data_IF_372069696989
#
_entry.id   IF_372069696989
#
_cell.length_a   1.000
_cell.length_b   1.000
_cell.length_c   1.000
_cell.angle_alpha   90.00
_cell.angle_beta   90.00
_cell.angle_gamma   90.00
#
_symmetry.space_group_name_H-M   'P 1'
#
loop_
_entity.id
_entity.type
_entity.pdbx_description
1 polymer ?
#
# COMPACT_ATOMS: atom_id res chain seq x y z
N UNK A 1 -74.89 -20.97 -45.66
CA UNK A 1 -74.55 -21.97 -44.92
C UNK A 1 -73.34 -22.86 -46.27
N UNK A 2 -72.38 -22.34 -45.72
CA UNK A 2 -71.54 -23.30 -44.56
C UNK A 2 -70.38 -22.55 -44.49
N UNK A 3 -71.01 -22.08 -42.97
CA UNK A 3 -69.03 -21.46 -42.16
C UNK A 3 -69.28 -22.79 -41.17
N UNK A 4 -68.08 -23.43 -41.60
CA UNK A 4 -67.59 -24.73 -40.95
C UNK A 4 -66.30 -24.72 -40.98
N UNK A 5 -65.35 -24.22 -41.62
CA UNK A 5 -64.24 -24.85 -42.27
C UNK A 5 -63.18 -23.15 -41.78
N UNK A 6 -63.54 -22.38 -41.06
CA UNK A 6 -62.42 -21.30 -40.25
C UNK A 6 -62.13 -21.86 -38.79
N UNK A 7 -61.90 -22.89 -38.27
CA UNK A 7 -61.78 -23.16 -36.95
C UNK A 7 -61.19 -24.74 -36.61
N UNK A 8 -59.69 -24.25 -36.52
CA UNK A 8 -58.54 -25.14 -35.86
C UNK A 8 -57.25 -25.42 -36.62
N UNK A 9 -56.43 -24.30 -36.53
CA UNK A 9 -54.94 -24.28 -36.60
C UNK A 9 -54.46 -22.66 -36.22
N UNK A 10 -54.25 -22.73 -34.88
CA UNK A 10 -52.57 -21.91 -34.56
C UNK A 10 -52.58 -21.11 -34.62
N UNK A 11 -53.46 -20.05 -34.10
CA UNK A 11 -52.87 -18.59 -33.77
C UNK A 11 -52.42 -18.53 -32.25
N UNK A 12 -51.50 -19.09 -32.12
CA UNK A 12 -50.35 -19.46 -30.96
C UNK A 12 -49.43 -20.12 -30.91
N UNK A 13 -47.99 -19.28 -31.17
CA UNK A 13 -46.98 -20.27 -30.87
C UNK A 13 -45.73 -19.34 -30.73
N UNK A 14 -45.41 -17.97 -31.61
CA UNK A 14 -44.66 -17.05 -31.92
C UNK A 14 -43.86 -16.46 -30.68
N UNK A 15 -43.69 -17.58 -29.97
CA UNK A 15 -42.45 -16.08 -28.82
C UNK A 15 -42.12 -15.29 -29.43
N UNK A 16 -41.68 -13.93 -29.19
CA UNK A 16 -41.61 -12.84 -29.99
C UNK A 16 -39.92 -13.13 -30.10
N UNK A 17 -39.72 -13.25 -31.43
CA UNK A 17 -38.32 -13.39 -31.73
C UNK A 17 -37.38 -12.85 -30.39
N UNK A 18 -37.24 -11.47 -30.13
CA UNK A 18 -36.85 -10.57 -29.31
C UNK A 18 -36.79 -11.51 -27.90
N UNK A 19 -37.43 -12.24 -27.29
CA UNK A 19 -37.54 -12.96 -26.13
C UNK A 19 -36.74 -14.28 -26.47
N UNK A 20 -36.93 -15.10 -27.50
CA UNK A 20 -35.78 -16.34 -27.77
C UNK A 20 -34.42 -15.32 -27.80
N UNK A 21 -33.97 -14.35 -28.33
CA UNK A 21 -33.08 -13.93 -28.65
C UNK A 21 -32.18 -13.44 -27.06
N UNK A 22 -32.89 -13.11 -26.19
CA UNK A 22 -32.80 -12.49 -24.84
C UNK A 22 -32.60 -13.69 -24.04
N UNK A 23 -32.96 -14.77 -24.40
CA UNK A 23 -32.74 -16.16 -23.36
C UNK A 23 -31.46 -16.96 -24.14
N UNK A 24 -31.41 -16.67 -25.16
CA UNK A 24 -30.12 -17.38 -26.21
C UNK A 24 -28.63 -16.52 -25.61
N UNK A 25 -29.26 -15.23 -25.35
CA UNK A 25 -27.83 -14.53 -24.44
C UNK A 25 -27.83 -14.22 -23.42
N UNK A 26 -28.38 -14.33 -22.51
CA UNK A 26 -28.94 -15.11 -21.79
C UNK A 26 -27.90 -16.30 -21.19
N UNK A 27 -28.39 -17.48 -21.50
CA UNK A 27 -28.06 -18.41 -21.37
C UNK A 27 -26.52 -18.60 -21.81
N UNK A 28 -25.82 -17.70 -23.20
CA UNK A 28 -24.61 -17.78 -23.85
C UNK A 28 -23.85 -16.68 -22.76
N UNK A 29 -24.88 -15.90 -21.64
CA UNK A 29 -23.83 -14.85 -20.80
C UNK A 29 -23.74 -15.62 -19.32
N UNK A 30 -24.34 -16.64 -19.06
CA UNK A 30 -24.62 -17.40 -17.51
C UNK A 30 -23.50 -18.64 -17.98
N UNK A 31 -23.08 -19.18 -19.59
CA UNK A 31 -22.53 -20.60 -19.59
C UNK A 31 -20.86 -19.37 -19.94
N UNK A 32 -20.72 -18.47 -20.08
CA UNK A 32 -19.71 -17.34 -20.08
C UNK A 32 -19.00 -17.46 -18.75
N UNK A 33 -20.02 -17.09 -18.01
CA UNK A 33 -19.80 -16.50 -16.08
C UNK A 33 -19.22 -17.99 -15.08
N UNK A 34 -20.45 -18.83 -16.11
CA UNK A 34 -19.97 -20.32 -15.49
C UNK A 34 -18.47 -21.02 -15.40
N UNK A 35 -18.22 -20.64 -17.04
CA UNK A 35 -16.76 -20.53 -17.13
C UNK A 35 -15.47 -19.87 -16.42
N UNK A 36 -15.84 -18.38 -16.02
CA UNK A 36 -14.81 -17.70 -15.45
C UNK A 36 -15.41 -17.44 -14.04
N UNK A 37 -16.38 -18.17 -13.60
CA UNK A 37 -16.51 -17.96 -11.98
C UNK A 37 -15.74 -18.71 -11.12
N UNK A 38 -15.48 -19.71 -11.73
CA UNK A 38 -14.27 -20.91 -10.59
C UNK A 38 -13.12 -19.50 -9.94
N UNK A 39 -12.52 -19.61 -11.48
CA UNK A 39 -11.40 -18.60 -11.23
C UNK A 39 -11.42 -17.26 -10.64
N UNK A 40 -12.68 -16.31 -10.82
CA UNK A 40 -13.07 -15.48 -10.18
C UNK A 40 -13.27 -15.60 -8.75
N UNK A 41 -14.27 -16.78 -8.51
CA UNK A 41 -13.82 -17.20 -6.96
C UNK A 41 -12.68 -17.62 -6.25
N UNK A 42 -11.94 -18.46 -6.92
CA UNK A 42 -10.16 -18.34 -6.76
C UNK A 42 -9.66 -17.26 -6.14
N UNK A 43 -10.30 -16.39 -7.16
CA UNK A 43 -9.07 -14.93 -7.01
C UNK A 43 -9.44 -13.97 -5.79
N UNK A 44 -11.13 -14.12 -5.82
CA UNK A 44 -11.33 -13.13 -4.44
C UNK A 44 -10.51 -13.66 -3.12
N UNK A 45 -11.41 -15.31 -2.96
CA UNK A 45 -10.94 -16.11 -1.96
C UNK A 45 -9.25 -15.74 -1.64
N UNK A 46 -8.12 -16.20 -2.89
CA UNK A 46 -6.78 -16.36 -2.72
C UNK A 46 -6.03 -14.60 -2.18
N UNK A 47 -6.72 -13.94 -2.94
CA UNK A 47 -6.13 -12.28 -3.07
C UNK A 47 -7.28 -11.29 -2.01
N UNK A 48 -8.14 -11.15 -2.91
CA UNK A 48 -9.55 -10.71 -1.67
C UNK A 48 -9.77 -10.26 -0.81
N UNK A 49 -9.89 -11.94 0.02
CA UNK A 49 -9.79 -12.03 1.28
C UNK A 49 -8.92 -12.18 2.04
N UNK A 50 -7.46 -12.37 2.30
CA UNK A 50 -6.51 -12.11 2.94
C UNK A 50 -6.20 -10.24 3.08
N UNK A 51 -6.36 -9.64 2.09
CA UNK A 51 -6.61 -8.28 1.72
C UNK A 51 -7.32 -7.64 2.88
N UNK A 52 -8.90 -8.29 2.77
CA UNK A 52 -9.85 -7.83 3.21
C UNK A 52 -9.50 -8.10 4.97
N UNK A 53 -9.12 -9.23 5.45
CA UNK A 53 -8.41 -9.53 6.79
C UNK A 53 -7.45 -9.25 6.94
N UNK A 54 -6.65 -8.24 6.32
CA UNK A 54 -5.16 -7.48 6.43
C UNK A 54 -6.16 -5.72 6.90
N UNK A 55 -7.02 -5.32 6.29
CA UNK A 55 -7.55 -4.15 6.37
C UNK A 55 -8.52 -3.90 7.40
N UNK A 56 -8.90 -5.23 8.48
CA UNK A 56 -9.91 -5.47 9.05
C UNK A 56 -8.62 -5.26 10.63
N UNK A 57 -7.22 -5.34 10.18
CA UNK A 57 -6.56 -5.76 11.46
C UNK A 57 -6.34 -4.47 11.83
N UNK A 58 -6.69 -3.25 11.01
CA UNK A 58 -6.02 -2.26 11.02
C UNK A 58 -7.30 -1.24 12.03
N UNK A 59 -8.54 -2.12 12.07
CA UNK A 59 -9.73 -1.17 12.97
C UNK A 59 -9.65 -2.85 14.09
N UNK A 60 -9.24 -3.75 14.48
CA UNK A 60 -9.28 -5.26 15.43
C UNK A 60 -8.50 -4.33 16.75
N UNK A 61 -8.85 -4.39 17.37
CA UNK A 61 -8.41 -4.05 19.03
C UNK A 61 -9.14 -5.11 19.89
N UNK A 62 -8.88 -6.49 19.92
CA UNK A 62 -9.66 -7.45 20.80
C UNK A 62 -8.87 -7.77 21.90
N UNK A 63 -7.05 -7.43 21.59
CA UNK A 63 -6.32 -7.60 22.70
C UNK A 63 -6.38 -7.70 23.96
N UNK A 64 -6.70 -5.76 24.28
CA UNK A 64 -7.06 -5.73 25.75
C UNK A 64 -8.06 -6.20 26.27
N UNK A 65 -9.52 -6.47 25.48
CA UNK A 65 -10.63 -6.68 26.56
C UNK A 65 -10.87 -8.17 26.25
N UNK A 66 -9.40 -9.29 25.39
CA UNK A 66 -9.37 -10.33 25.81
C UNK A 66 -8.88 -10.55 26.87
N UNK A 67 -7.48 -9.52 27.65
CA UNK A 67 -6.93 -10.20 28.37
C UNK A 67 -7.87 -9.29 30.00
N UNK A 68 -8.28 -8.18 29.80
CA UNK A 68 -9.03 -7.66 30.65
C UNK A 68 -10.46 -7.60 30.51
N UNK A 69 -11.34 -8.34 30.14
CA UNK A 69 -12.51 -8.05 30.24
C UNK A 69 -13.25 -7.61 31.10
N UNK A 70 -13.25 -7.64 32.42
CA UNK A 70 -14.10 -7.11 33.80
C UNK A 70 -13.68 -6.10 33.75
N UNK A 71 -12.50 -5.47 33.63
CA UNK A 71 -11.55 -4.19 33.52
C UNK A 71 -12.67 -3.23 32.42
N UNK A 72 -12.46 -3.76 31.21
CA UNK A 72 -13.36 -3.23 30.23
C UNK A 72 -14.52 -2.75 30.26
N UNK A 73 -15.25 -4.19 30.87
CA UNK A 73 -16.27 -4.09 31.33
C UNK A 73 -17.06 -2.94 32.34
N UNK A 74 -15.98 -2.94 33.55
CA UNK A 74 -16.34 -1.55 34.39
C UNK A 74 -15.97 -0.20 33.75
N UNK A 75 -14.92 -0.35 32.96
CA UNK A 75 -14.95 0.81 32.57
C UNK A 75 -16.03 1.66 31.41
N UNK A 76 -16.16 0.45 31.24
CA UNK A 76 -17.93 0.92 29.33
C UNK A 76 -18.61 2.08 30.36
N UNK A 77 -18.53 2.64 31.66
CA UNK A 77 -20.03 3.55 31.63
C UNK A 77 -19.08 4.79 32.58
N UNK A 78 -17.97 4.42 32.83
CA UNK A 78 -17.17 5.93 33.29
C UNK A 78 -17.12 6.76 32.43
N UNK A 79 -17.34 8.13 33.18
CA UNK A 79 -17.01 8.98 32.05
C UNK A 79 -16.23 9.99 31.97
N UNK A 80 -15.03 9.15 32.57
CA UNK A 80 -13.47 9.35 32.00
C UNK A 80 -13.07 11.04 32.27
N UNK A 81 -13.78 11.90 33.37
CA UNK A 81 -13.25 12.55 34.05
C UNK A 81 -12.42 12.95 35.14
N UNK A 82 -12.72 11.65 36.34
CA UNK A 82 -11.92 11.70 37.40
C UNK A 82 -11.86 10.23 37.23
N UNK A 83 -11.09 10.08 38.45
CA UNK A 83 -10.91 8.48 38.28
C UNK A 83 -11.89 7.12 38.55
N UNK A 84 -11.41 6.07 38.45
CA UNK A 84 -12.76 5.23 38.38
C UNK A 84 -13.26 4.76 39.16
N UNK A 85 -13.82 4.01 39.79
CA UNK A 85 -14.77 3.61 41.17
C UNK A 85 -13.98 2.52 41.22
N UNK A 86 -14.04 2.16 42.90
CA UNK A 86 -13.48 0.85 43.28
C UNK A 86 -13.45 -0.28 42.64
N UNK A 87 -14.72 -0.22 42.43
CA UNK A 87 -15.46 -1.92 41.02
C UNK A 87 -14.17 -1.86 40.10
N UNK A 88 -14.22 -0.94 39.19
CA UNK A 88 -12.98 -0.53 38.02
C UNK A 88 -11.75 -1.34 38.77
N UNK A 89 -10.98 -1.05 40.04
CA UNK A 89 -10.14 -1.47 40.12
C UNK A 89 -10.08 -2.25 40.94
N UNK A 90 -10.62 -3.07 41.90
CA UNK A 90 -11.33 -4.46 42.06
C UNK A 90 -10.96 -5.27 40.47
N UNK A 91 -11.73 -4.94 39.30
CA UNK A 91 -11.62 -5.61 38.48
C UNK A 91 -10.87 -6.12 37.64
N UNK A 92 -9.77 -5.05 37.99
CA UNK A 92 -8.43 -4.44 37.09
C UNK A 92 -7.45 -5.88 37.73
N UNK A 93 -7.77 -5.76 39.40
CA UNK A 93 -6.93 -6.70 40.02
C UNK A 93 -7.27 -7.84 39.71
N UNK A 94 -8.62 -8.51 39.72
CA UNK A 94 -8.36 -9.74 38.87
C UNK A 94 -8.06 -10.24 37.91
N UNK A 95 -8.59 -9.21 37.04
CA UNK A 95 -7.53 -9.17 35.60
C UNK A 95 -6.58 -9.60 35.45
N UNK A 96 -5.92 -8.68 36.36
CA UNK A 96 -4.51 -9.05 36.23
C UNK A 96 -4.32 -10.18 36.60
N UNK A 97 -4.67 -10.40 37.81
CA UNK A 97 -4.07 -12.21 38.16
C UNK A 97 -4.50 -12.79 37.57
N UNK A 98 -5.73 -13.07 36.69
CA UNK A 98 -6.54 -13.73 35.29
C UNK A 98 -5.46 -14.01 34.31
N UNK A 99 -5.10 -13.02 33.73
CA UNK A 99 -4.35 -12.79 32.70
C UNK A 99 -2.96 -13.17 32.45
N UNK A 100 -2.05 -13.22 33.73
CA UNK A 100 -0.79 -13.66 34.31
C UNK A 100 -1.03 -14.99 34.11
N UNK A 101 -1.98 -15.54 35.27
CA UNK A 101 -2.05 -16.81 35.03
C UNK A 101 -2.17 -17.89 33.43
N UNK A 102 -2.83 -16.74 32.64
CA UNK A 102 -2.96 -17.80 31.24
C UNK A 102 -2.36 -17.03 30.39
N UNK A 103 -1.27 -16.18 30.76
CA UNK A 103 0.23 -15.88 29.99
C UNK A 103 -0.59 -14.88 28.86
N UNK A 104 -1.91 -14.28 29.31
CA UNK A 104 -2.32 -13.40 27.96
C UNK A 104 -1.59 -11.80 28.46
N UNK A 105 -1.31 -11.57 29.80
CA UNK A 105 -1.18 -10.30 30.15
C UNK A 105 0.26 -9.40 29.40
N UNK A 106 1.03 -10.33 28.51
CA UNK A 106 1.95 -9.45 27.70
C UNK A 106 1.42 -9.04 26.79
N UNK A 107 0.24 -9.88 25.68
CA UNK A 107 -0.19 -9.58 25.20
C UNK A 107 -1.24 -7.50 25.24
N UNK A 108 -1.70 -7.23 26.59
CA UNK A 108 -1.89 -6.18 26.40
C UNK A 108 -1.41 -5.30 27.20
N UNK A 109 -0.26 -5.45 27.69
CA UNK A 109 0.99 -4.56 28.02
C UNK A 109 1.66 -4.59 26.70
N UNK A 110 1.98 -5.22 25.63
CA UNK A 110 2.22 -4.64 24.49
C UNK A 110 0.93 -3.93 23.53
N UNK A 111 -0.05 -4.25 23.57
CA UNK A 111 -1.07 -2.94 23.21
C UNK A 111 -1.09 -1.71 24.14
N UNK A 112 -1.07 -1.59 25.03
CA UNK A 112 -1.26 -0.51 25.64
C UNK A 112 -0.42 0.25 25.90
N UNK A 113 0.82 -0.08 25.23
CA UNK A 113 2.62 0.31 25.13
C UNK A 113 2.52 1.29 23.68
N UNK A 114 1.47 0.74 23.06
CA UNK A 114 1.65 1.31 22.03
C UNK A 114 0.72 2.67 22.15
N UNK A 115 -0.34 3.01 23.10
CA UNK A 115 -1.11 4.01 22.77
C UNK A 115 -0.33 4.65 24.09
N UNK A 116 0.46 4.44 25.52
CA UNK A 116 0.89 5.00 26.27
C UNK A 116 2.34 4.49 26.47
N UNK A 117 3.52 5.44 26.08
CA UNK A 117 4.68 4.67 26.46
C UNK A 117 5.12 4.42 27.92
N UNK A 118 5.49 3.48 28.12
CA UNK A 118 5.80 2.71 29.61
C UNK A 118 4.93 2.02 30.26
N UNK A 119 3.79 1.81 29.70
CA UNK A 119 2.48 1.05 29.76
C UNK A 119 3.05 -0.28 30.60
N UNK A 120 3.83 -0.60 29.53
CA UNK A 120 4.24 -2.11 29.36
C UNK A 120 4.82 -2.53 30.93
N UNK A 121 5.67 -1.77 31.46
CA UNK A 121 6.11 -1.38 33.02
C UNK A 121 5.37 -1.54 34.13
N UNK A 122 3.82 -0.37 33.88
CA UNK A 122 3.36 -0.20 34.52
C UNK A 122 2.31 -1.48 34.81
N UNK A 123 1.80 -2.38 33.57
CA UNK A 123 1.28 -3.49 33.81
C UNK A 123 1.97 -4.69 34.29
N UNK A 124 3.08 -5.02 33.93
CA UNK A 124 3.94 -5.68 34.17
C UNK A 124 4.35 -5.77 35.86
N UNK A 125 4.55 -4.50 36.24
CA UNK A 125 5.13 -4.77 37.46
C UNK A 125 4.41 -4.59 38.79
N UNK A 126 2.70 -4.41 38.09
CA UNK A 126 1.49 -4.46 38.64
C UNK A 126 1.24 -6.29 39.30
N UNK A 127 1.42 -6.59 37.83
CA UNK A 127 1.31 -7.95 37.63
C UNK A 127 2.55 -9.05 38.32
N UNK A 128 3.81 -8.66 38.60
CA UNK A 128 4.41 -9.07 39.35
C UNK A 128 4.36 -9.27 41.33
N UNK A 129 3.83 -7.76 41.48
CA UNK A 129 3.54 -7.70 42.77
C UNK A 129 2.52 -7.73 43.22
N UNK A 130 1.29 -7.94 42.57
CA UNK A 130 0.10 -8.24 42.91
C UNK A 130 -0.30 -9.16 43.27
N UNK A 131 -0.51 -10.15 44.21
CA UNK A 131 -0.17 -11.71 44.79
C UNK A 131 -1.69 -12.34 45.15
N UNK A 132 -2.56 -11.68 45.68
CA UNK A 132 -4.04 -12.07 45.58
C UNK A 132 -4.95 -10.89 45.14
N UNK A 133 -6.25 -10.74 45.18
CA UNK A 133 -7.37 -10.12 44.50
C UNK A 133 -7.58 -8.89 45.72
N UNK A 134 -7.20 -7.66 45.83
CA UNK A 134 -7.39 -6.88 47.31
C UNK A 134 -9.22 -7.35 48.22
N UNK A 135 -8.62 -7.01 49.27
CA UNK A 135 -10.24 -6.95 49.85
C UNK A 135 -11.35 -5.68 49.33
N UNK A 136 -12.50 -5.84 49.29
CA UNK A 136 -13.37 -4.91 48.73
C UNK A 136 -13.64 -3.85 49.34
N UNK A 137 -13.08 -2.17 48.50
CA UNK A 137 -13.01 -0.96 49.60
C UNK A 137 -11.66 -0.89 49.11
N UNK A 138 -10.32 -1.87 49.13
CA UNK A 138 -9.06 -1.32 49.56
C UNK A 138 -8.29 -1.55 48.22
N UNK A 139 -8.75 -2.03 46.66
CA UNK A 139 -8.41 -2.11 45.66
C UNK A 139 -7.42 -0.58 44.98
N UNK A 140 -8.21 0.60 45.24
CA UNK A 140 -7.39 1.68 44.79
C UNK A 140 -6.16 2.08 45.78
N UNK A 141 -6.40 1.52 46.60
CA UNK A 141 -5.30 1.90 47.35
C UNK A 141 -3.97 1.08 47.17
N UNK A 142 -4.26 -0.06 46.99
CA UNK A 142 -3.26 -1.27 46.62
C UNK A 142 -2.69 -1.30 45.36
N UNK A 143 -3.75 -0.93 44.37
CA UNK A 143 -3.04 -0.80 43.47
C UNK A 143 -1.97 0.48 43.29
N UNK A 144 -2.28 2.08 43.42
CA UNK A 144 -2.12 2.97 43.87
C UNK A 144 -0.39 3.06 44.78
N UNK A 145 -0.52 1.94 45.36
CA UNK A 145 0.99 1.76 46.59
C UNK A 145 1.85 1.04 45.54
N UNK A 146 1.75 0.15 44.79
CA UNK A 146 2.48 -0.95 43.70
C UNK A 146 3.09 -0.07 42.71
N UNK A 147 2.03 0.73 41.85
CA UNK A 147 2.79 1.67 41.12
C UNK A 147 2.00 3.14 41.01
N UNK A 148 1.98 4.59 41.42
CA UNK A 148 1.55 5.39 41.19
C UNK A 148 0.77 5.83 40.05
N UNK A 149 1.25 5.40 39.18
CA UNK A 149 0.33 5.99 37.71
C UNK A 149 -0.95 5.37 37.27
N UNK A 150 -1.37 4.47 38.51
CA UNK A 150 -2.92 4.02 38.41
C UNK A 150 -3.66 4.84 39.57
N UNK A 151 -2.83 5.88 39.67
CA UNK A 151 -3.53 7.23 40.36
C UNK A 151 -4.02 8.28 39.10
N UNK A 152 -3.35 8.06 38.27
CA UNK A 152 -3.58 9.00 36.83
C UNK A 152 -4.34 8.86 35.78
N UNK A 153 -5.19 9.50 35.94
CA UNK A 153 -6.57 9.64 34.95
C UNK A 153 -6.19 9.20 33.38
N UNK A 154 -5.19 9.61 32.84
CA UNK A 154 -4.23 9.10 31.35
C UNK A 154 -4.05 7.64 31.67
N UNK A 155 -3.54 6.71 32.76
CA UNK A 155 -3.34 5.23 31.89
C UNK A 155 -4.78 4.27 32.16
N UNK A 156 -6.09 4.88 33.01
CA UNK A 156 -7.35 4.80 32.50
C UNK A 156 -8.24 4.84 31.59
N UNK A 157 -7.89 5.97 30.85
CA UNK A 157 -8.49 6.08 29.53
C UNK A 157 -7.84 5.82 28.60
N UNK A 158 -6.68 5.39 28.77
CA UNK A 158 -5.83 4.59 27.71
C UNK A 158 -6.44 3.17 27.67
N UNK A 159 -6.71 2.59 28.71
CA UNK A 159 -7.60 1.21 29.02
C UNK A 159 -8.86 0.93 28.65
N UNK A 160 -9.71 2.10 28.41
CA UNK A 160 -10.80 2.48 28.12
C UNK A 160 -10.96 2.21 26.58
N UNK A 161 -9.90 3.27 25.70
CA UNK A 161 -10.06 3.68 24.44
C UNK A 161 -9.31 2.15 23.88
N UNK A 162 -8.64 1.51 24.59
CA UNK A 162 -8.24 0.19 23.75
C UNK A 162 -9.21 -1.03 24.42
N UNK A 163 -10.51 -0.52 24.41
CA UNK A 163 -11.41 -1.46 25.47
C UNK A 163 -12.32 -2.49 24.06
N UNK A 164 -12.55 -1.28 23.31
CA UNK A 164 -13.06 -1.37 22.02
C UNK A 164 -12.88 -3.28 21.19
N UNK A 165 -14.24 -4.00 20.90
CA UNK A 165 -13.64 -4.56 19.56
C UNK A 165 -13.22 -4.03 18.22
N UNK A 166 -12.98 -2.79 17.94
CA UNK A 166 -13.09 -1.71 17.30
C UNK A 166 -12.05 -0.78 17.87
N UNK A 167 -11.07 0.17 17.65
CA UNK A 167 -10.58 1.07 17.29
C UNK A 167 -10.47 1.86 15.85
N UNK A 168 -10.08 3.26 16.16
CA UNK A 168 -9.61 4.39 14.95
C UNK A 168 -8.38 4.34 15.38
N UNK A 169 -7.56 4.03 16.48
CA UNK A 169 -6.15 4.04 16.89
C UNK A 169 -4.89 3.90 16.08
N UNK A 170 -4.89 2.66 14.87
CA UNK A 170 -3.69 2.59 14.06
C UNK A 170 -3.87 3.09 12.97
N UNK A 171 -5.28 3.64 12.58
CA UNK A 171 -5.62 4.91 11.07
C UNK A 171 -5.02 6.06 11.59
N UNK A 172 -5.42 6.46 12.94
CA UNK A 172 -5.40 7.55 13.11
C UNK A 172 -3.11 7.69 13.26
N UNK A 173 -3.03 7.14 13.88
CA UNK A 173 -1.43 6.80 14.15
C UNK A 173 -0.95 6.71 12.58
N UNK A 174 -1.47 5.80 11.93
CA UNK A 174 -0.84 6.07 10.06
C UNK A 174 -1.04 7.85 9.57
N UNK A 175 -1.56 8.14 10.20
CA UNK A 175 -1.94 9.63 9.89
C UNK A 175 -1.21 10.77 10.58
N UNK A 176 -0.25 10.29 11.58
CA UNK A 176 0.62 11.40 12.93
C UNK A 176 -0.88 11.89 13.66
N UNK A 177 -1.97 11.23 13.78
CA UNK A 177 -3.23 12.05 15.09
C UNK A 177 -3.18 10.51 15.45
N UNK A 178 -3.44 11.54 17.21
CA UNK A 178 -3.97 10.46 18.38
C UNK A 178 -4.99 11.19 19.24
N UNK A 179 -5.58 10.42 19.97
CA UNK A 179 -6.98 11.23 21.07
C UNK A 179 -6.06 11.25 22.14
N UNK A 180 -6.40 12.59 22.66
CA UNK A 180 -6.19 13.15 24.03
C UNK A 180 -7.12 12.60 24.96
N UNK A 181 -7.41 12.62 26.20
CA UNK A 181 -7.44 12.45 27.59
C UNK A 181 -9.13 12.66 27.22
N UNK A 182 -9.38 14.03 26.19
CA UNK A 182 -10.96 14.47 26.23
C UNK A 182 -11.63 13.80 25.22
N UNK A 183 -10.94 12.80 24.61
CA UNK A 183 -11.04 11.92 23.71
C UNK A 183 -11.37 12.63 22.13
N UNK A 184 -10.58 14.00 21.74
CA UNK A 184 -10.44 14.71 20.96
C UNK A 184 -9.15 14.14 20.08
N UNK A 185 -9.12 14.65 18.67
CA UNK A 185 -8.27 14.29 17.87
C UNK A 185 -7.42 15.18 17.95
N UNK A 186 -5.96 14.90 18.03
CA UNK A 186 -4.97 16.01 18.20
C UNK A 186 -3.88 15.02 17.52
N UNK A 187 -3.13 16.17 17.07
CA UNK A 187 -1.45 15.65 16.38
C UNK A 187 -1.38 14.91 17.11
N UNK A 188 0.00 13.63 16.60
CA UNK A 188 0.71 13.30 17.54
C UNK A 188 1.97 13.78 17.69
N UNK A 189 2.40 13.40 18.91
CA UNK A 189 3.94 13.94 19.48
C UNK A 189 4.76 14.52 18.25
N UNK A 190 5.94 15.62 18.37
CA UNK A 190 6.44 15.22 17.31
C UNK A 190 7.38 14.42 17.26
N UNK A 191 7.82 13.82 18.47
CA UNK A 191 8.72 12.73 18.18
C UNK A 191 7.96 11.30 17.61
N UNK A 192 6.93 11.10 17.54
CA UNK A 192 6.23 9.95 17.04
C UNK A 192 5.75 10.42 15.92
N UNK A 193 5.08 11.53 15.05
CA UNK A 193 4.90 12.29 13.77
C UNK A 193 5.77 12.25 12.63
N UNK A 194 6.10 10.77 12.35
CA UNK A 194 6.83 10.54 11.28
C UNK A 194 6.08 10.12 9.71
N UNK A 195 5.10 9.88 10.01
CA UNK A 195 4.61 8.68 8.73
C UNK A 195 4.34 9.72 7.77
N UNK A 196 3.67 10.92 7.70
CA UNK A 196 3.68 12.56 6.64
C UNK A 196 4.26 12.67 5.91
N UNK A 197 6.04 12.95 6.71
CA UNK A 197 6.79 12.88 6.07
C UNK A 197 7.52 11.96 4.93
N UNK A 198 7.31 10.73 6.04
CA UNK A 198 7.56 9.07 5.06
C UNK A 198 6.88 8.91 3.83
N UNK A 199 4.93 9.46 4.13
CA UNK A 199 4.57 9.67 2.89
C UNK A 199 4.87 10.41 1.78
N UNK A 200 5.18 11.46 2.23
CA UNK A 200 5.79 12.35 1.36
C UNK A 200 6.94 11.84 0.43
N UNK A 201 7.83 11.62 1.88
CA UNK A 201 8.96 11.08 0.78
C UNK A 201 8.68 9.97 -0.29
N UNK A 202 7.94 9.03 -0.11
CA UNK A 202 8.13 7.74 -0.68
C UNK A 202 7.20 8.60 -1.83
N UNK A 203 6.16 9.04 -2.39
CA UNK A 203 5.42 9.90 -3.46
C UNK A 203 6.46 10.39 -3.98
N UNK A 204 7.79 11.30 -3.69
CA UNK A 204 8.63 12.13 -3.92
C UNK A 204 9.43 11.28 -4.76
N UNK A 205 10.20 9.77 -4.15
CA UNK A 205 10.72 8.70 -4.65
C UNK A 205 10.43 8.64 -5.60
N UNK A 206 9.43 7.65 -5.33
CA UNK A 206 8.35 7.04 -6.49
C UNK A 206 8.41 8.20 -8.12
N UNK A 207 7.71 9.13 -7.72
CA UNK A 207 7.67 9.72 -9.05
C UNK A 207 8.88 10.17 -9.35
N UNK A 208 9.95 10.90 -8.95
CA UNK A 208 11.25 10.83 -8.77
C UNK A 208 12.21 9.91 -10.19
N UNK A 209 12.23 8.41 -9.62
CA UNK A 209 12.07 7.05 -10.35
C UNK A 209 10.97 6.78 -11.34
N UNK A 210 9.63 7.38 -11.23
CA UNK A 210 9.11 7.06 -12.96
C UNK A 210 9.18 7.64 -13.79
N UNK A 211 9.52 8.94 -13.44
CA UNK A 211 10.37 10.30 -14.33
C UNK A 211 11.81 9.97 -15.10
N UNK A 212 12.36 9.24 -14.08
CA UNK A 212 13.75 8.99 -14.44
C UNK A 212 13.48 7.69 -15.91
N UNK A 213 12.81 6.46 -15.37
CA UNK A 213 12.53 5.20 -15.95
C UNK A 213 11.96 5.92 -17.29
N UNK A 214 11.07 7.09 -17.44
CA UNK A 214 10.51 7.66 -18.44
C UNK A 214 11.39 8.64 -19.54
N UNK A 215 11.99 9.16 -18.77
CA UNK A 215 13.52 9.93 -19.49
C UNK A 215 14.16 8.65 -20.23
N UNK A 216 14.69 7.66 -19.65
CA UNK A 216 15.62 6.75 -20.01
C UNK A 216 15.03 5.68 -21.39
N UNK A 217 13.71 5.32 -20.68
CA UNK A 217 13.03 4.42 -21.10
C UNK A 217 12.17 4.77 -22.45
N UNK A 218 11.80 6.00 -22.93
CA UNK A 218 11.23 6.72 -23.70
C UNK A 218 12.48 6.18 -24.97
N UNK A 219 13.49 6.68 -24.64
CA UNK A 219 14.79 6.74 -26.34
C UNK A 219 14.98 5.41 -26.69
N UNK A 220 15.19 4.51 -25.58
CA UNK A 220 15.49 2.86 -25.87
C UNK A 220 14.29 2.34 -26.31
N UNK A 221 12.88 2.47 -25.92
CA UNK A 221 11.57 2.03 -26.33
C UNK A 221 11.47 2.56 -27.96
N UNK A 222 11.79 3.91 -28.15
CA UNK A 222 11.71 4.39 -29.52
C UNK A 222 12.50 3.30 -30.49
N UNK A 223 13.79 3.71 -30.21
CA UNK A 223 14.76 2.91 -30.89
C UNK A 223 14.07 1.30 -30.69
N UNK A 224 13.44 0.15 -29.87
CA UNK A 224 13.14 -0.99 -30.42
C UNK A 224 11.86 -0.74 -31.27
N UNK A 225 11.04 -0.29 -30.93
CA UNK A 225 9.83 -0.09 -32.04
C UNK A 225 10.18 0.02 -33.56
N UNK A 226 11.51 1.25 -33.78
CA UNK A 226 11.57 1.35 -35.57
C UNK A 226 12.87 0.56 -35.89
N UNK A 227 13.50 -0.22 -35.08
CA UNK A 227 14.41 -0.92 -35.15
C UNK A 227 14.02 -2.31 -36.04
N UNK A 228 14.45 -3.20 -37.09
CA UNK A 228 14.13 -4.39 -37.84
C UNK A 228 14.11 -5.84 -36.99
N UNK A 229 13.27 -6.32 -36.96
CA UNK A 229 12.30 -7.26 -36.05
C UNK A 229 13.33 -7.85 -35.34
N UNK A 230 14.51 -8.58 -36.14
CA UNK A 230 16.01 -9.29 -35.28
C UNK A 230 16.73 -8.52 -34.20
N UNK A 231 17.26 -6.88 -34.95
CA UNK A 231 17.45 -6.31 -33.93
C UNK A 231 16.80 -6.37 -32.60
N UNK A 232 15.68 -5.61 -33.04
CA UNK A 232 14.71 -5.30 -32.13
C UNK A 232 14.76 -6.50 -30.64
N UNK A 233 14.44 -7.83 -31.13
CA UNK A 233 14.30 -8.87 -30.30
C UNK A 233 15.44 -9.02 -29.62
N UNK A 234 17.07 -8.88 -29.95
CA UNK A 234 17.68 -9.36 -29.70
C UNK A 234 18.35 -8.02 -28.32
N UNK A 235 18.00 -6.42 -29.05
CA UNK A 235 17.90 -5.81 -27.86
C UNK A 235 16.43 -5.97 -26.34
N UNK A 236 15.52 -6.24 -26.82
CA UNK A 236 14.67 -6.68 -26.12
C UNK A 236 15.05 -7.84 -25.04
N UNK A 237 15.78 -8.73 -25.41
CA UNK A 237 16.54 -10.04 -24.50
C UNK A 237 17.48 -9.36 -23.69
N UNK A 238 18.23 -8.16 -23.49
CA UNK A 238 19.18 -7.16 -23.01
C UNK A 238 17.84 -6.55 -21.94
N UNK A 239 17.05 -6.33 -22.43
CA UNK A 239 16.24 -5.57 -21.55
C UNK A 239 15.22 -6.39 -20.41
N UNK A 240 15.28 -7.41 -21.04
CA UNK A 240 14.39 -8.75 -20.31
C UNK A 240 15.51 -9.28 -19.27
N UNK A 241 16.82 -9.18 -19.58
CA UNK A 241 17.75 -10.06 -18.58
C UNK A 241 17.99 -9.50 -17.25
N UNK A 242 17.48 -8.37 -16.89
CA UNK A 242 17.64 -8.33 -15.34
C UNK A 242 16.47 -9.32 -14.86
N UNK A 243 15.53 -9.52 -14.77
CA UNK A 243 14.25 -10.46 -14.35
C UNK A 243 15.09 -11.47 -14.12
N UNK A 244 15.65 -12.44 -15.10
CA UNK A 244 16.38 -13.86 -14.56
C UNK A 244 17.23 -13.71 -13.55
N UNK A 245 17.89 -12.43 -12.82
CA UNK A 245 18.51 -12.45 -12.06
C UNK A 245 18.36 -11.81 -10.79
N UNK A 246 18.50 -12.59 -9.57
CA UNK A 246 17.88 -12.29 -7.96
C UNK A 246 17.87 -10.77 -7.96
N UNK A 247 16.80 -9.97 -6.94
CA UNK A 247 16.59 -8.57 -6.99
C UNK A 247 17.70 -8.44 -5.77
N UNK A 248 17.74 -9.02 -4.69
CA UNK A 248 19.00 -8.99 -4.12
C UNK A 248 20.23 -8.44 -4.50
N UNK A 249 20.81 -9.78 -5.31
CA UNK A 249 21.89 -9.73 -6.03
C UNK A 249 22.47 -8.25 -6.60
N UNK A 250 21.15 -8.01 -7.45
CA UNK A 250 21.60 -6.63 -8.33
C UNK A 250 21.30 -5.62 -7.09
N UNK A 251 20.82 -4.93 -6.23
CA UNK A 251 21.19 -4.70 -4.81
C UNK A 251 22.53 -4.47 -4.47
N UNK A 252 23.08 -5.67 -4.21
CA UNK A 252 24.27 -5.98 -3.44
C UNK A 252 25.04 -5.71 -4.63
N UNK A 253 25.50 -5.76 -5.90
CA UNK A 253 25.96 -5.09 -6.74
C UNK A 253 26.49 -3.92 -6.97
N UNK A 254 24.85 -3.10 -6.51
CA UNK A 254 25.05 -1.39 -7.13
C UNK A 254 25.85 -0.89 -5.49
N UNK A 255 25.24 -2.05 -4.45
CA UNK A 255 26.46 -1.50 -2.67
C UNK A 255 27.46 -1.28 -3.33
N UNK A 256 28.05 -2.29 -3.90
CA UNK A 256 29.88 -2.42 -4.27
C UNK A 256 30.04 -1.22 -5.07
N UNK A 257 29.09 -1.24 -6.00
CA UNK A 257 29.80 -0.27 -7.32
C UNK A 257 29.22 0.90 -6.69
N UNK A 258 28.81 1.83 -6.21
CA UNK A 258 28.55 2.81 -5.42
C UNK A 258 29.03 3.40 -4.14
N UNK A 259 29.95 2.39 -3.74
CA UNK A 259 30.96 3.06 -2.40
C UNK A 259 31.77 3.63 -3.00
N UNK A 260 32.57 4.24 -1.89
CA UNK A 260 33.78 5.37 -2.18
C UNK A 260 34.64 4.47 -2.52
N UNK A 261 35.23 3.37 -2.72
CA UNK A 261 35.69 2.77 -3.15
C UNK A 261 35.45 1.45 -4.02
N UNK A 262 34.05 1.75 -4.65
CA UNK A 262 33.17 1.27 -5.66
C UNK A 262 34.05 1.34 -7.35
N UNK A 263 33.96 0.45 -8.37
CA UNK A 263 34.06 0.96 -9.09
C UNK A 263 33.76 2.22 -9.99
N UNK A 264 32.71 2.76 -9.62
CA UNK A 264 32.11 4.40 -9.77
C UNK A 264 32.78 5.20 -9.92
N UNK A 265 32.85 5.49 -8.30
CA UNK A 265 34.15 6.24 -8.32
C UNK A 265 35.62 6.20 -8.48
N UNK A 266 36.19 4.89 -8.57
CA UNK A 266 37.40 4.79 -8.89
C UNK A 266 37.74 5.48 -10.68
N UNK A 267 36.66 4.82 -11.77
CA UNK A 267 36.35 4.86 -12.73
C UNK A 267 36.57 6.55 -13.02
N UNK A 268 35.40 7.53 -12.23
CA UNK A 268 35.31 8.88 -11.95
C UNK A 268 36.67 9.32 -11.73
N UNK A 269 37.51 9.51 -10.94
CA UNK A 269 38.53 9.43 -10.29
C UNK A 269 39.52 9.20 -11.55
N UNK A 270 39.57 8.08 -11.94
CA UNK A 270 40.75 7.45 -13.24
C UNK A 270 40.54 8.44 -14.28
N UNK A 271 39.51 8.99 -15.03
CA UNK A 271 39.12 9.91 -15.47
C UNK A 271 39.21 11.52 -15.44
N UNK A 272 39.64 11.77 -14.59
CA UNK A 272 39.73 13.13 -13.97
C UNK A 272 38.28 13.96 -13.47
N UNK A 273 37.34 13.36 -13.49
CA UNK A 273 36.11 13.92 -13.65
C UNK A 273 35.91 14.49 -11.65
N UNK A 274 36.74 13.74 -10.94
CA UNK A 274 36.82 14.05 -9.65
C UNK A 274 37.79 13.98 -8.74
N UNK A 275 38.05 14.47 -8.18
CA UNK A 275 39.55 15.02 -6.95
C UNK A 275 39.36 14.29 -5.80
N UNK A 276 37.79 13.81 -5.32
CA UNK A 276 37.39 13.29 -4.06
C UNK A 276 36.35 12.28 -4.29
N UNK A 277 36.43 10.69 -3.87
CA UNK A 277 35.65 10.34 -3.91
C UNK A 277 33.93 10.87 -3.76
N UNK A 278 32.97 11.03 -4.25
CA UNK A 278 31.60 11.30 -4.12
C UNK A 278 30.98 9.87 -3.43
N UNK A 279 29.96 10.43 -2.01
CA UNK A 279 28.75 9.77 -2.35
C UNK A 279 27.65 9.19 -2.53
N UNK A 280 28.09 8.27 -3.02
CA UNK A 280 27.15 8.08 -4.31
C UNK A 280 25.97 7.01 -3.39
N UNK A 281 26.24 6.16 -1.98
CA UNK A 281 25.21 5.25 -1.55
C UNK A 281 25.16 6.22 0.14
N UNK A 282 24.40 5.11 0.64
CA UNK A 282 23.52 5.67 1.87
C UNK A 282 22.74 6.52 1.93
N UNK A 283 22.12 7.26 0.50
CA UNK A 283 21.55 8.63 -0.02
C UNK A 283 20.59 8.19 -0.53
N UNK A 284 19.80 9.39 -1.11
CA UNK A 284 18.58 9.46 -2.42
C UNK A 284 19.07 9.19 -3.15
N UNK A 285 20.44 9.55 -4.08
CA UNK A 285 21.07 9.31 -5.07
C UNK A 285 21.10 7.62 -5.39
N UNK A 286 21.72 6.97 -4.75
CA UNK A 286 21.81 5.67 -4.72
C UNK A 286 21.07 5.20 -4.92
N UNK A 287 19.87 5.26 -3.93
CA UNK A 287 18.58 4.84 -3.97
C UNK A 287 17.77 4.94 -5.33
N UNK A 288 17.72 5.98 -5.77
CA UNK A 288 16.93 6.59 -7.09
C UNK A 288 17.68 5.85 -8.26
N UNK A 289 19.06 5.71 -8.71
CA UNK A 289 19.74 4.77 -9.07
C UNK A 289 19.12 3.35 -9.53
N UNK A 290 19.36 2.62 -8.35
CA UNK A 290 19.65 1.03 -7.86
C UNK A 290 18.01 1.01 -8.66
N UNK A 291 16.90 1.85 -7.94
CA UNK A 291 15.50 1.74 -8.47
C UNK A 291 15.49 1.82 -9.88
N UNK A 292 15.79 3.16 -10.48
CA UNK A 292 15.61 2.98 -11.71
C UNK A 292 15.83 2.37 -12.51
N UNK A 293 16.88 1.45 -12.43
CA UNK A 293 17.74 0.40 -12.94
C UNK A 293 16.61 -0.95 -12.73
N UNK A 294 16.10 -1.48 -11.78
CA UNK A 294 15.58 -2.12 -11.68
C UNK A 294 14.52 -2.35 -12.49
N UNK A 295 13.70 -0.75 -12.49
CA UNK A 295 12.29 -0.54 -13.06
C UNK A 295 12.18 0.09 -14.41
N UNK A 296 13.37 -0.10 -14.70
CA UNK A 296 13.70 0.69 -16.43
C UNK A 296 12.63 -0.39 -17.10
N UNK A 297 12.77 -1.87 -17.05
CA UNK A 297 11.82 -2.49 -17.90
C UNK A 297 10.64 -2.59 -17.94
N UNK A 298 10.31 -2.24 -16.98
CA UNK A 298 9.02 -1.87 -16.80
C UNK A 298 8.19 -0.46 -17.68
N UNK A 299 8.40 0.40 -17.32
CA UNK A 299 8.61 1.65 -18.20
C UNK A 299 8.73 1.17 -19.95
N UNK A 300 9.75 0.29 -20.26
CA UNK A 300 10.46 0.00 -21.80
C UNK A 300 8.86 -0.43 -21.83
N UNK A 301 8.77 -1.58 -21.61
CA UNK A 301 7.45 -3.12 -22.55
C UNK A 301 6.15 -2.20 -22.58
N UNK A 302 5.42 -0.86 -22.06
CA UNK A 302 4.05 -0.50 -22.36
C UNK A 302 4.74 0.83 -23.02
N UNK A 303 5.57 0.85 -23.17
CA UNK A 303 6.27 2.31 -24.34
C UNK A 303 6.43 1.80 -25.54
N UNK A 304 7.01 0.48 -25.76
CA UNK A 304 7.25 -0.28 -26.84
C UNK A 304 5.88 -1.24 -27.32
N UNK A 305 5.08 -1.54 -26.32
CA UNK A 305 4.05 -1.86 -27.11
C UNK A 305 3.09 -1.18 -27.71
N UNK A 306 3.02 0.05 -27.33
CA UNK A 306 2.13 1.47 -27.97
C UNK A 306 2.98 1.82 -29.00
N UNK A 307 4.09 2.35 -28.82
CA UNK A 307 5.10 2.71 -29.98
C UNK A 307 5.22 1.84 -31.30
N UNK A 308 5.18 0.73 -31.20
CA UNK A 308 4.96 -0.84 -32.33
C UNK A 308 3.40 -0.33 -32.89
N UNK A 309 2.68 0.06 -32.21
CA UNK A 309 1.52 0.02 -32.93
C UNK A 309 1.17 1.59 -33.57
N UNK A 310 2.32 2.24 -34.48
CA UNK A 310 1.90 3.63 -34.69
C UNK A 310 2.83 3.53 -35.80
N UNK A 311 1.82 3.72 -37.11
CA UNK A 311 2.55 3.94 -38.32
C UNK A 311 3.62 4.85 -38.62
N UNK A 312 4.45 4.09 -39.43
CA UNK A 312 5.66 5.25 -40.10
C UNK A 312 5.03 6.07 -40.72
N UNK A 313 4.02 6.04 -41.38
CA UNK A 313 3.28 6.88 -42.15
C UNK A 313 3.03 8.42 -42.06
N UNK A 314 3.04 8.23 -40.71
CA UNK A 314 2.48 9.37 -39.84
C UNK A 314 3.72 10.48 -39.93
N UNK A 315 4.78 10.27 -39.90
CA UNK A 315 5.84 10.82 -39.79
C UNK A 315 6.63 11.51 -41.33
N UNK A 316 6.22 10.37 -42.06
CA UNK A 316 6.70 10.61 -43.64
C UNK A 316 5.50 11.61 -43.92
N UNK A 317 4.11 11.31 -44.03
CA UNK A 317 2.84 12.65 -44.38
C UNK A 317 3.28 13.91 -43.51
N UNK A 318 3.95 13.99 -42.05
CA UNK A 318 3.84 15.15 -41.38
C UNK A 318 5.33 16.11 -42.16
N UNK A 319 6.42 15.20 -42.62
CA UNK A 319 7.78 15.82 -43.88
C UNK A 319 6.67 16.13 -44.77
N UNK A 320 6.32 15.78 -45.78
CA UNK A 320 5.85 15.52 -46.84
C UNK A 320 5.01 17.22 -46.64
N UNK A 321 4.66 17.44 -45.91
CA UNK A 321 3.32 18.92 -45.68
C UNK A 321 4.36 20.06 -44.91
N UNK A 322 6.02 19.70 -44.70
CA UNK A 322 6.89 20.42 -44.58
C UNK A 322 7.07 21.21 -43.58
N UNK A 323 6.60 19.66 -41.99
CA UNK A 323 7.03 19.82 -40.77
C UNK A 323 8.59 19.25 -40.68
N UNK A 324 9.08 19.98 -39.93
CA UNK A 324 10.33 19.80 -39.50
C UNK A 324 10.35 18.65 -38.38
N UNK A 325 11.49 17.87 -38.26
CA UNK A 325 10.94 16.34 -37.65
C UNK A 325 11.14 16.87 -36.36
N UNK A 326 11.53 17.61 -35.45
CA UNK A 326 11.11 17.95 -33.88
C UNK A 326 9.45 18.04 -34.27
N UNK A 327 9.16 19.11 -34.65
CA UNK A 327 7.42 19.30 -34.55
C UNK A 327 6.58 18.64 -35.27
N UNK A 328 7.31 16.86 -36.08
CA UNK A 328 6.21 16.03 -36.45
C UNK A 328 6.79 15.24 -35.25
N UNK A 329 7.69 14.79 -34.67
CA UNK A 329 7.79 14.34 -33.28
C UNK A 329 7.11 14.35 -32.41
N UNK A 330 7.32 16.39 -31.50
CA UNK A 330 6.37 16.46 -30.77
C UNK A 330 5.05 16.57 -30.77
N UNK A 331 4.43 17.14 -32.14
CA UNK A 331 3.26 17.13 -32.58
C UNK A 331 2.23 16.33 -32.87
N UNK A 332 3.03 14.95 -33.34
CA UNK A 332 2.46 13.94 -34.20
C UNK A 332 2.63 12.44 -33.19
N UNK A 333 3.95 12.31 -33.61
CA UNK A 333 4.27 11.05 -32.39
C UNK A 333 4.07 11.23 -30.90
N UNK A 334 4.78 12.06 -30.39
CA UNK A 334 4.27 12.04 -29.16
C UNK A 334 2.94 11.75 -28.50
N UNK A 335 1.84 12.94 -28.88
CA UNK A 335 1.02 12.38 -28.37
C UNK A 335 0.36 10.84 -28.55
N UNK A 336 0.21 10.35 -29.42
CA UNK A 336 0.06 8.99 -29.75
C UNK A 336 1.11 8.30 -28.91
N UNK A 337 2.01 8.46 -27.85
CA UNK A 337 2.72 7.27 -27.04
C UNK A 337 2.26 7.52 -25.77
N UNK A 338 1.55 8.37 -25.81
CA UNK A 338 0.78 8.98 -24.09
C UNK A 338 -0.12 7.81 -23.73
N UNK A 339 -0.55 6.91 -24.36
CA UNK A 339 -1.39 5.83 -23.60
C UNK A 339 -0.27 4.60 -23.02
N UNK A 340 0.78 4.57 -23.71
CA UNK A 340 1.95 4.12 -23.39
C UNK A 340 3.12 4.50 -22.16
N UNK A 341 3.14 5.92 -22.34
CA UNK A 341 3.89 6.68 -20.89
C UNK A 341 3.18 6.67 -19.87
N UNK A 342 1.41 6.90 -19.63
CA UNK A 342 0.91 6.47 -19.03
C UNK A 342 0.71 5.02 -18.15
N UNK A 343 0.76 4.18 -19.48
CA UNK A 343 0.57 2.58 -18.49
C UNK A 343 1.93 2.47 -18.28
N UNK A 344 2.96 2.71 -18.33
CA UNK A 344 4.17 2.61 -18.16
C UNK A 344 4.67 3.74 -16.92
N UNK A 345 4.21 4.15 -16.95
CA UNK A 345 4.53 5.49 -15.77
C UNK A 345 3.96 4.74 -14.32
N UNK A 346 2.13 4.21 -14.66
CA UNK A 346 1.04 4.38 -13.57
C UNK A 346 1.88 2.53 -13.01
N UNK A 347 2.46 2.18 -13.86
CA UNK A 347 2.90 0.64 -13.19
C UNK A 347 4.25 0.76 -12.60
N UNK A 348 5.36 1.29 -13.31
CA UNK A 348 6.49 2.34 -12.30
C UNK A 348 6.31 3.01 -11.08
N UNK A 349 5.31 3.57 -10.79
CA UNK A 349 5.17 4.56 -10.11
C UNK A 349 4.15 3.55 -8.76
N UNK A 350 3.21 2.33 -8.99
CA UNK A 350 2.78 1.63 -7.95
C UNK A 350 4.30 0.89 -7.49
N UNK A 351 4.59 0.15 -8.44
CA UNK A 351 6.13 -0.48 -8.21
C UNK A 351 6.82 0.24 -7.36
N UNK A 352 7.11 1.33 -7.63
CA UNK A 352 7.61 1.99 -7.03
C UNK A 352 7.70 2.33 -5.32
N UNK A 353 6.02 2.71 -5.57
CA UNK A 353 5.40 2.91 -4.23
C UNK A 353 5.65 1.52 -3.40
N UNK A 354 5.77 0.58 -3.23
CA UNK A 354 5.72 -1.13 -2.78
C UNK A 354 6.96 -1.46 -1.99
N UNK A 355 8.26 -0.23 -2.68
CA UNK A 355 9.38 -0.88 -2.79
C UNK A 355 10.08 -0.73 -1.64
N UNK A 356 10.80 -1.76 -0.77
CA UNK A 356 11.21 -1.66 0.34
C UNK A 356 12.50 -2.01 0.56
N UNK A 357 13.04 -3.17 -0.10
CA UNK A 357 14.34 -3.92 0.27
C UNK A 357 15.58 -3.07 -0.36
N UNK A 358 15.56 -2.29 -1.93
CA UNK A 358 16.82 -1.39 -2.61
C UNK A 358 16.49 0.05 -1.43
N UNK A 359 15.61 0.60 -1.16
CA UNK A 359 15.99 1.78 -0.04
C UNK A 359 16.50 1.54 1.20
N UNK A 360 16.02 0.18 1.81
CA UNK A 360 16.85 -0.57 2.95
C UNK A 360 18.20 -1.04 2.96
N UNK A 361 18.48 -0.87 1.76
CA UNK A 361 20.15 -1.69 1.86
C UNK A 361 21.14 -0.25 0.94
N UNK A 362 20.32 0.24 0.14
CA UNK A 362 21.19 1.24 -0.95
C UNK A 362 21.11 3.00 -0.18
N UNK A 363 19.86 2.99 0.60
CA UNK A 363 19.24 4.52 0.86
C UNK A 363 19.71 4.66 2.74
N UNK A 364 19.83 5.38 2.89
CA UNK A 364 20.33 6.26 3.98
C UNK A 364 18.55 6.29 5.20
N UNK A 365 18.75 6.47 6.78
CA UNK A 365 17.28 6.56 7.25
C UNK A 365 16.82 7.56 6.85
N UNK A 366 16.93 8.35 6.27
CA UNK A 366 16.30 9.97 5.62
C UNK A 366 15.96 9.30 4.52
N UNK A 367 15.82 7.94 3.72
CA UNK A 367 15.19 7.74 2.64
C UNK A 367 14.72 6.69 2.51
N UNK A 368 14.15 5.92 3.80
CA UNK A 368 13.79 4.71 3.96
C UNK A 368 12.10 5.27 3.85
N UNK A 369 11.26 4.27 3.05
CA UNK A 369 9.95 4.38 2.43
C UNK A 369 8.97 3.84 3.35
N UNK A 370 7.83 3.87 3.22
CA UNK A 370 6.51 3.41 3.96
C UNK A 370 6.40 2.12 4.21
N UNK A 371 6.73 1.42 2.92
CA UNK A 371 6.88 0.05 2.63
C UNK A 371 7.82 -0.77 3.42
N UNK A 372 9.11 -0.12 4.15
CA UNK A 372 9.93 -0.45 4.98
C UNK A 372 9.41 -0.43 6.38
N UNK A 373 8.76 0.20 6.91
CA UNK A 373 7.65 0.51 8.24
C UNK A 373 6.58 -0.71 8.14
N UNK A 374 6.29 -0.76 6.91
CA UNK A 374 4.94 -1.95 7.36
C UNK A 374 5.82 -3.01 6.87
N UNK A 375 7.39 -3.54 6.43
CA UNK A 375 7.57 -4.83 6.89
C UNK A 375 7.92 -4.72 8.17
N UNK A 376 8.48 -3.44 8.91
CA UNK A 376 9.39 -3.86 10.15
C UNK A 376 8.12 -3.82 10.97
N UNK A 377 6.89 -3.37 10.98
CA UNK A 377 5.58 -3.78 11.74
C UNK A 377 5.07 -4.86 11.95
N UNK A 378 5.22 -5.35 10.78
CA UNK A 378 5.03 -7.09 10.18
C UNK A 378 5.85 -8.24 11.01
N UNK A 379 6.79 -7.52 10.80
CA UNK A 379 8.08 -9.03 11.18
C UNK A 379 9.30 -8.96 12.23
N UNK A 380 9.19 -7.59 12.67
CA UNK A 380 10.32 -7.03 14.11
C UNK A 380 9.44 -7.04 15.09
N UNK A 381 8.12 -5.88 14.70
CA UNK A 381 6.91 -5.95 16.07
C UNK A 381 6.20 -6.91 16.01
N UNK A 382 5.84 -7.41 15.10
CA UNK A 382 4.18 -7.98 14.93
C UNK A 382 3.58 -7.16 15.61
N UNK A 383 3.24 -5.66 15.49
CA UNK A 383 2.12 -4.93 15.36
C UNK A 383 1.20 -4.95 13.90
N UNK A 384 0.56 -5.54 13.84
CA UNK A 384 0.14 -5.90 12.51
C UNK A 384 -0.98 -4.89 12.36
N UNK A 385 -1.59 -4.28 13.28
CA UNK A 385 -2.58 -3.39 13.35
C UNK A 385 -2.23 -2.56 12.96
N UNK A 386 -1.11 -1.69 13.27
CA UNK A 386 -0.30 -0.54 12.57
C UNK A 386 0.32 -0.90 11.13
N UNK A 387 0.97 -1.89 11.26
CA UNK A 387 1.49 -1.94 9.52
C UNK A 387 -0.08 -2.54 8.13
N UNK A 388 -0.98 -2.79 8.79
CA UNK A 388 -2.33 -2.63 8.39
C UNK A 388 -3.17 -1.66 8.06
N UNK A 389 -2.75 -0.83 8.86
CA UNK A 389 -3.35 0.51 9.01
C UNK A 389 -2.54 1.47 8.09
N UNK A 390 -1.21 1.54 8.15
CA UNK A 390 -0.05 1.81 6.71
C UNK A 390 -0.32 1.66 5.73
N UNK A 391 -0.88 0.00 5.42
CA UNK A 391 -0.96 -0.17 4.19
C UNK A 391 -2.06 -0.09 3.55
N UNK A 392 -3.10 0.08 4.52
CA UNK A 392 -5.05 0.50 4.47
C UNK A 392 -4.48 2.30 3.40
N UNK A 393 -4.15 3.11 4.06
CA UNK A 393 -3.56 4.47 3.51
C UNK A 393 -3.09 4.55 2.26
N UNK A 394 -1.87 3.70 1.93
CA UNK A 394 -1.12 3.34 0.84
C UNK A 394 -1.80 2.94 -0.07
N UNK A 395 -2.52 1.96 0.11
CA UNK A 395 -3.68 1.53 -0.80
C UNK A 395 -4.56 2.09 -1.42
N UNK A 396 -5.25 3.14 -0.61
CA UNK A 396 -6.39 4.00 -0.60
C UNK A 396 -5.36 5.04 -1.57
N UNK A 397 -4.31 5.46 -0.87
CA UNK A 397 -3.69 6.46 -2.20
C UNK A 397 -3.48 6.32 -3.34
N UNK A 398 -3.06 5.08 -3.51
CA UNK A 398 -2.40 4.29 -4.45
C UNK A 398 -3.69 3.96 -5.85
N UNK A 399 -5.15 3.79 -5.07
CA UNK A 399 -6.27 3.23 -5.59
C UNK A 399 -6.40 4.48 -6.44
N UNK A 400 -6.71 5.94 -5.42
CA UNK A 400 -7.44 7.77 -5.64
C UNK A 400 -6.40 7.85 -7.18
N UNK A 401 -5.44 7.60 -6.91
CA UNK A 401 -4.18 7.91 -7.83
C UNK A 401 -4.53 7.08 -9.32
N UNK A 402 -4.70 5.76 -9.45
CA UNK A 402 -4.90 4.78 -10.71
C UNK A 402 -6.19 5.29 -11.34
N UNK A 403 -7.38 6.02 -10.19
CA UNK A 403 -8.58 6.16 -10.94
C UNK A 403 -8.61 7.27 -10.99
N UNK A 404 -7.67 8.68 -11.09
CA UNK A 404 -7.47 10.24 -11.44
C UNK A 404 -6.76 9.73 -12.83
N UNK A 405 -5.99 8.94 -12.93
CA UNK A 405 -5.03 8.60 -14.48
C UNK A 405 -6.09 7.88 -14.89
N UNK A 406 -6.53 6.51 -14.65
CA UNK A 406 -7.44 6.04 -15.55
C UNK A 406 -8.93 7.24 -16.06
N UNK A 407 -9.45 8.01 -15.56
CA UNK A 407 -10.31 9.57 -16.09
C UNK A 407 -9.58 10.25 -16.99
N UNK A 408 -7.97 10.11 -16.74
CA UNK A 408 -7.54 11.68 -17.55
C UNK A 408 -7.21 10.29 -18.94
N UNK A 409 -7.01 9.31 -18.63
CA UNK A 409 -6.06 8.57 -20.37
C UNK A 409 -7.86 8.14 -21.14
N UNK A 410 -8.73 7.69 -20.10
CA UNK A 410 -9.87 7.19 -20.86
C UNK A 410 -10.72 8.69 -21.41
N UNK A 411 -10.52 9.85 -21.04
CA UNK A 411 -11.08 11.12 -21.87
C UNK A 411 -10.38 11.87 -23.06
N UNK A 412 -9.08 11.06 -22.82
CA UNK A 412 -8.23 11.46 -23.92
C UNK A 412 -8.65 10.21 -25.79
N UNK A 413 -9.22 9.11 -24.88
CA UNK A 413 -9.53 7.70 -25.87
C UNK A 413 -10.73 8.90 -26.70
N UNK A 414 -11.77 9.13 -25.64
CA UNK A 414 -12.84 9.58 -26.26
C UNK A 414 -12.99 10.70 -26.86
N UNK A 415 -12.14 12.01 -26.51
CA UNK A 415 -12.23 12.96 -27.50
C UNK A 415 -11.20 12.47 -28.50
N UNK A 416 -10.48 11.41 -28.88
CA UNK A 416 -9.93 11.20 -29.97
C UNK A 416 -10.82 10.48 -30.81
N UNK A 417 -11.27 9.79 -30.39
CA UNK A 417 -12.55 8.84 -31.07
C UNK A 417 -13.79 9.98 -31.77
N UNK A 418 -14.32 10.95 -31.41
CA UNK A 418 -15.02 12.17 -31.58
C UNK A 418 -13.89 12.58 -32.81
N UNK A 419 -13.35 12.69 -33.22
CA UNK A 419 -12.44 13.71 -34.18
C UNK A 419 -12.41 12.99 -35.48
N UNK A 420 -12.64 11.86 -35.67
CA UNK A 420 -12.26 10.49 -37.09
C UNK A 420 -13.91 10.61 -37.76
#
# INVERSE_FOLDING_TARGET
MTEALLTGANASTEVPLKRRLRRAERTRQVKALALVLPLLVFLLFTFAGPIAGMLWRAVDDREVRQALPQTVAALANWDGKDLPDEKAYAALAGDILAARASGTIAIAAKRLNYALNGFRTILTSTARNLKAVPEPGTAKETLGKINPAWRERTTWTTIKDAGGPVTGFYLLAALDLTRNVDGAIVAAPADQAIYRDVFGRTFLISLGVTALCLILGFPVAYLLATLPPGRSNLLMIFVLLPFWTSLLVRTCAWIVLLQSKGVVNDSLHWLGIIDEPLRLIYNRFGVCVAMTHVLLPFMILPLYSSMKAISPAYMRAAASLGAPPLTAFLRIYLPQTLPGIGAGGLLVFILALGYYITPALVGGAADQMISYFIALYTTETANWGLASALGAVLLLATILLALVYGKLVQGQQVTGGMKN
#
